data_IF_601925502739
#
_entry.id   IF_601925502739
#
_cell.length_a   1.000
_cell.length_b   1.000
_cell.length_c   1.000
_cell.angle_alpha   90.00
_cell.angle_beta   90.00
_cell.angle_gamma   90.00
#
_symmetry.space_group_name_H-M   'P 1'
#
loop_
_entity.id
_entity.type
_entity.pdbx_description
1 polymer ?
#
# COMPACT_ATOMS: atom_id res chain seq x y z
N UNK A 1 -3.68 2.75 28.43
CA UNK A 1 -3.93 1.45 27.78
C UNK A 1 -2.58 1.05 26.85
N UNK A 2 -2.32 0.39 27.41
CA UNK A 2 -1.02 -0.41 26.17
C UNK A 2 -1.24 -0.73 24.65
N UNK A 3 -0.73 -0.07 23.43
CA UNK A 3 -1.11 -0.47 22.17
C UNK A 3 -0.98 -2.30 21.86
N UNK A 4 -1.35 -2.54 20.45
CA UNK A 4 -1.14 -3.92 20.45
C UNK A 4 0.31 -4.13 19.67
N UNK A 5 0.91 -4.44 18.99
CA UNK A 5 1.98 -4.92 18.25
C UNK A 5 1.03 -4.25 16.56
N UNK A 6 -0.20 -4.83 16.36
CA UNK A 6 -0.49 -4.14 14.97
C UNK A 6 -0.91 -2.84 15.09
N UNK A 7 -1.08 -2.07 16.18
CA UNK A 7 -1.33 -0.96 16.36
C UNK A 7 -0.01 -0.15 16.49
N UNK A 8 1.11 -0.92 16.62
CA UNK A 8 2.47 -0.13 16.86
C UNK A 8 2.73 0.12 15.40
N UNK A 9 2.50 -1.21 15.00
CA UNK A 9 2.69 -1.11 13.37
C UNK A 9 2.16 -0.19 12.26
N UNK A 10 0.77 -0.23 12.58
CA UNK A 10 0.24 0.71 11.69
C UNK A 10 0.37 2.38 11.68
N UNK A 11 0.55 2.37 12.82
CA UNK A 11 0.86 3.99 13.98
C UNK A 11 2.38 4.10 13.38
N UNK A 12 3.13 3.61 12.97
CA UNK A 12 4.73 3.88 12.25
C UNK A 12 4.56 3.72 10.86
N UNK A 13 3.63 3.31 10.44
CA UNK A 13 3.50 3.43 8.80
C UNK A 13 2.20 4.43 8.43
N UNK A 14 1.78 4.76 8.84
CA UNK A 14 0.48 5.65 8.58
C UNK A 14 0.94 7.36 8.37
N UNK A 15 0.41 7.38 6.67
CA UNK A 15 0.94 9.12 6.45
C UNK A 15 -0.21 9.87 6.67
N UNK A 16 -1.40 9.46 6.66
CA UNK A 16 -2.58 10.43 6.31
C UNK A 16 -3.67 9.28 7.10
N UNK A 17 -4.87 10.56 7.42
CA UNK A 17 -6.36 10.02 8.18
C UNK A 17 -7.01 10.87 7.89
N UNK A 18 -7.40 11.01 6.63
CA UNK A 18 -8.57 11.74 5.57
C UNK A 18 -9.95 12.00 6.45
N UNK A 19 -10.15 10.73 6.74
CA UNK A 19 -11.87 10.88 8.09
C UNK A 19 -12.08 9.45 8.28
N UNK A 20 -12.40 9.34 9.78
CA UNK A 20 -13.14 8.54 10.34
C UNK A 20 -11.63 6.97 10.41
N UNK A 21 -12.57 6.10 10.29
CA UNK A 21 -11.54 4.68 9.86
C UNK A 21 -10.90 4.59 8.74
N UNK A 22 -10.85 5.51 8.14
CA UNK A 22 -9.69 5.57 6.63
C UNK A 22 -8.56 5.41 7.45
N UNK A 23 -7.49 5.13 7.09
CA UNK A 23 -5.77 4.98 6.89
C UNK A 23 -4.99 4.92 6.23
N UNK A 24 -4.37 5.80 5.82
CA UNK A 24 -3.25 5.63 4.61
C UNK A 24 -2.13 5.33 5.06
N UNK A 25 -1.50 4.62 4.51
CA UNK A 25 -0.51 3.74 5.14
C UNK A 25 0.41 3.75 3.98
N UNK A 26 1.89 3.81 4.14
CA UNK A 26 3.28 4.01 3.45
C UNK A 26 3.16 2.09 3.17
N UNK A 27 3.33 1.51 2.39
CA UNK A 27 4.16 -0.06 1.97
C UNK A 27 5.34 0.46 1.91
N UNK A 28 6.11 -1.05 2.42
CA UNK A 28 7.50 -0.93 2.50
C UNK A 28 7.86 -1.68 1.38
N UNK A 29 6.47 -2.85 0.77
CA UNK A 29 7.07 -3.57 -0.43
C UNK A 29 5.61 -4.34 -1.14
N UNK A 30 5.81 -4.37 -2.46
CA UNK A 30 4.66 -5.04 -3.06
C UNK A 30 5.05 -6.26 -3.80
N UNK A 31 4.29 -7.11 -3.57
CA UNK A 31 4.33 -8.87 -3.80
C UNK A 31 3.32 -8.80 -4.83
N UNK A 32 3.46 -9.84 -6.01
CA UNK A 32 2.50 -10.02 -6.79
C UNK A 32 2.57 -11.59 -7.30
N UNK A 33 1.08 -12.16 -7.51
CA UNK A 33 1.79 -14.10 -7.83
C UNK A 33 1.15 -13.89 -8.92
N UNK A 34 1.68 -14.89 -9.98
CA UNK A 34 0.93 -15.98 -10.96
C UNK A 34 0.04 -14.69 -11.48
N UNK A 35 -1.44 -14.94 -11.74
CA UNK A 35 -2.40 -14.53 -12.38
C UNK A 35 -3.29 -12.81 -11.99
N UNK A 36 -2.63 -12.46 -11.19
CA UNK A 36 -2.19 -11.53 -10.14
C UNK A 36 -1.47 -10.40 -11.08
N UNK A 37 -0.12 -10.91 -11.36
CA UNK A 37 0.63 -9.98 -12.40
C UNK A 37 0.46 -9.18 -13.37
N UNK A 38 -0.27 -9.87 -14.03
CA UNK A 38 -0.72 -9.57 -15.54
C UNK A 38 -1.64 -8.21 -15.00
N UNK A 39 -2.38 -8.51 -14.43
CA UNK A 39 -3.58 -7.62 -14.11
C UNK A 39 -3.26 -6.50 -13.47
N UNK A 40 -2.09 -6.42 -12.35
CA UNK A 40 -2.00 -5.09 -11.80
C UNK A 40 -0.60 -4.07 -12.86
N UNK A 41 -0.28 -5.05 -13.89
CA UNK A 41 0.92 -4.65 -14.88
C UNK A 41 0.45 -3.97 -16.02
N UNK A 42 -1.09 -4.25 -16.48
CA UNK A 42 -1.82 -3.65 -17.19
C UNK A 42 -2.38 -3.03 -16.67
N UNK A 43 -3.03 -2.75 -15.45
CA UNK A 43 -3.72 -1.44 -15.10
C UNK A 43 -2.86 -0.37 -14.99
N UNK A 44 -1.16 -1.04 -14.73
CA UNK A 44 0.09 0.52 -14.71
C UNK A 44 0.26 0.96 -16.19
N UNK A 45 -0.10 -0.01 -17.18
CA UNK A 45 -0.14 0.44 -18.58
C UNK A 45 -1.43 1.42 -18.71
N UNK A 46 -2.29 1.12 -18.24
CA UNK A 46 -3.53 1.76 -18.98
C UNK A 46 -3.47 3.06 -18.33
N UNK A 47 -2.41 3.25 -16.93
CA UNK A 47 -2.88 4.74 -15.93
C UNK A 47 -1.47 5.62 -16.66
N UNK A 48 -0.27 4.94 -17.49
CA UNK A 48 0.42 5.51 -18.42
C UNK A 48 2.07 5.40 -17.36
N UNK A 49 1.47 4.16 -16.41
CA UNK A 49 2.72 4.35 -15.80
C UNK A 49 3.98 3.71 -15.84
N UNK A 50 5.18 4.05 -16.01
CA UNK A 50 6.35 3.52 -16.37
C UNK A 50 6.90 3.10 -15.31
N UNK A 51 7.17 3.48 -14.26
CA UNK A 51 7.65 2.72 -13.04
C UNK A 51 6.50 2.53 -12.00
N UNK A 52 7.01 1.96 -11.00
CA UNK A 52 6.31 1.32 -9.72
C UNK A 52 7.30 3.08 -8.42
N UNK A 53 6.09 2.53 -7.58
CA UNK A 53 6.53 3.81 -6.47
C UNK A 53 7.86 3.54 -5.79
N UNK A 54 8.78 2.79 -5.81
CA UNK A 54 9.98 2.20 -5.31
C UNK A 54 10.71 1.41 -6.36
N UNK A 55 11.41 2.37 -7.43
CA UNK A 55 11.94 1.88 -8.59
C UNK A 55 13.33 1.39 -8.19
#
# INVERSE_FOLDING_TARGET
MGRTLAQKIFDSHRIDNPSGDIQVLRLDAVFCHEITTPIAINDLIRRGRDRVFDP
#
